data_IF_857827406550
#
_entry.id   IF_857827406550
#
_cell.length_a   1.000
_cell.length_b   1.000
_cell.length_c   1.000
_cell.angle_alpha   90.00
_cell.angle_beta   90.00
_cell.angle_gamma   90.00
#
_symmetry.space_group_name_H-M   'P 1'
#
loop_
_entity.id
_entity.type
_entity.pdbx_description
1 polymer ?
#
# COMPACT_ATOMS: atom_id res chain seq x y z
N UNK A 1 6.45 -8.40 -10.73
CA UNK A 1 5.24 -9.56 -11.77
C UNK A 1 5.65 -10.54 -11.03
N UNK A 2 6.77 -11.17 -11.55
CA UNK A 2 7.35 -12.90 -11.05
C UNK A 2 7.48 -12.91 -9.60
N UNK A 3 7.97 -11.90 -8.73
CA UNK A 3 8.28 -12.21 -7.27
C UNK A 3 6.13 -12.45 -6.83
N UNK A 4 5.52 -11.31 -7.13
CA UNK A 4 4.07 -11.75 -6.39
C UNK A 4 3.43 -12.89 -7.37
N UNK A 5 3.89 -13.81 -8.77
CA UNK A 5 3.66 -14.91 -9.19
C UNK A 5 3.32 -15.76 -8.51
N UNK A 6 5.16 -15.63 -7.66
CA UNK A 6 5.54 -16.94 -7.47
C UNK A 6 4.99 -16.91 -5.70
N UNK A 7 5.00 -15.74 -5.26
CA UNK A 7 4.07 -16.01 -3.87
C UNK A 7 2.72 -16.30 -4.00
N UNK A 8 1.75 -15.69 -4.55
CA UNK A 8 0.29 -16.51 -5.22
C UNK A 8 0.87 -17.93 -5.17
N UNK A 9 1.34 -18.13 -5.86
CA UNK A 9 1.60 -19.93 -6.12
C UNK A 9 2.19 -20.65 -5.13
N UNK A 10 2.81 -20.13 -3.94
CA UNK A 10 3.17 -20.72 -2.66
C UNK A 10 2.12 -21.19 -1.60
N UNK A 11 0.68 -20.50 -1.94
CA UNK A 11 -1.00 -20.36 -1.50
C UNK A 11 -1.28 -21.58 -1.85
N UNK A 12 -1.26 -21.75 -3.08
CA UNK A 12 -1.91 -22.92 -4.03
C UNK A 12 -1.15 -24.39 -4.10
N UNK A 13 0.03 -24.30 -3.51
CA UNK A 13 0.90 -25.30 -3.16
C UNK A 13 0.01 -26.60 -2.23
N UNK A 14 0.44 -27.64 -3.31
CA UNK A 14 -0.88 -28.83 -2.24
C UNK A 14 0.07 -29.19 -1.08
N UNK A 15 -0.94 -29.36 -0.15
CA UNK A 15 -0.74 -29.08 1.26
C UNK A 15 0.73 -30.39 1.45
N UNK A 16 1.39 -29.80 2.48
CA UNK A 16 2.75 -30.42 2.62
C UNK A 16 2.56 -31.78 3.35
N UNK A 17 1.62 -32.20 3.50
CA UNK A 17 1.37 -33.66 3.97
C UNK A 17 1.91 -35.01 2.79
N UNK A 18 2.03 -34.42 1.48
CA UNK A 18 2.59 -35.03 0.25
C UNK A 18 4.04 -34.64 0.14
N UNK A 19 5.11 -35.49 0.97
CA UNK A 19 6.37 -35.36 0.42
C UNK A 19 6.84 -33.97 -0.08
N UNK A 20 6.43 -32.54 1.14
CA UNK A 20 7.49 -31.27 0.59
C UNK A 20 8.53 -31.20 0.67
N UNK A 21 9.70 -31.27 0.26
CA UNK A 21 11.07 -31.20 0.51
C UNK A 21 11.34 -29.72 1.14
N UNK A 22 10.07 -28.77 0.99
CA UNK A 22 10.40 -27.62 1.36
C UNK A 22 9.28 -26.86 2.89
N UNK A 23 9.76 -25.97 3.84
CA UNK A 23 8.75 -25.57 4.43
C UNK A 23 8.06 -24.47 3.87
N UNK A 24 6.69 -24.29 3.63
CA UNK A 24 6.00 -23.17 3.49
C UNK A 24 6.31 -21.66 3.83
N UNK A 25 7.42 -21.80 4.41
CA UNK A 25 8.30 -20.59 4.86
C UNK A 25 9.52 -20.42 3.71
N UNK A 26 9.75 -21.46 3.46
CA UNK A 26 10.87 -21.16 3.11
C UNK A 26 10.45 -21.09 1.50
N UNK A 27 9.42 -21.39 0.83
CA UNK A 27 8.93 -21.26 -0.37
C UNK A 27 8.39 -19.78 -0.48
N UNK A 28 7.91 -19.12 0.44
CA UNK A 28 7.36 -17.63 0.48
C UNK A 28 8.49 -16.91 0.66
N UNK A 29 9.90 -17.18 1.11
CA UNK A 29 11.39 -16.95 1.67
C UNK A 29 11.65 -16.62 -0.30
N UNK A 30 11.37 -17.67 -0.69
CA UNK A 30 11.98 -17.79 -2.31
C UNK A 30 11.38 -16.45 -3.61
N UNK A 31 10.28 -16.29 -2.97
CA UNK A 31 9.37 -15.62 -3.79
C UNK A 31 10.03 -14.40 -3.94
N UNK A 32 10.58 -13.82 -2.64
CA UNK A 32 11.07 -12.60 -2.42
C UNK A 32 9.94 -11.44 -2.47
N UNK A 33 8.75 -12.22 -2.18
CA UNK A 33 8.05 -10.60 -2.33
C UNK A 33 8.00 -9.86 -0.62
N UNK A 34 7.99 -10.91 0.67
CA UNK A 34 8.61 -10.28 2.04
C UNK A 34 9.66 -9.50 1.94
N UNK A 35 10.81 -9.72 1.04
CA UNK A 35 11.74 -9.09 1.08
C UNK A 35 11.41 -7.69 0.31
N UNK A 36 10.93 -7.37 -1.09
CA UNK A 36 10.35 -6.72 -1.68
C UNK A 36 9.34 -5.67 -0.62
N UNK A 37 8.82 -5.91 0.06
CA UNK A 37 8.12 -5.17 0.97
C UNK A 37 9.11 -4.53 1.84
N UNK A 38 9.84 -5.21 2.89
CA UNK A 38 10.96 -4.92 3.76
C UNK A 38 11.96 -3.91 2.74
N UNK A 39 12.38 -3.81 1.73
CA UNK A 39 13.22 -2.81 0.68
C UNK A 39 12.27 -1.67 0.82
N UNK A 40 11.32 -2.16 -0.06
CA UNK A 40 10.34 -0.12 -0.03
C UNK A 40 10.21 0.32 1.19
N UNK A 41 9.98 -0.34 2.16
CA UNK A 41 9.40 0.42 3.71
C UNK A 41 10.80 0.83 3.87
N UNK A 42 12.37 0.31 4.09
CA UNK A 42 13.57 1.02 4.39
C UNK A 42 13.91 1.90 3.61
N UNK A 43 13.43 1.84 2.43
CA UNK A 43 13.71 3.13 1.26
C UNK A 43 13.19 3.90 1.95
N UNK A 44 11.43 4.52 1.99
CA UNK A 44 10.39 5.19 2.60
C UNK A 44 11.21 5.92 3.59
N UNK A 45 11.72 4.81 4.27
CA UNK A 45 12.08 5.64 5.73
C UNK A 45 13.64 5.71 5.59
N UNK A 46 14.32 6.10 4.84
CA UNK A 46 15.34 6.90 4.37
C UNK A 46 15.01 8.15 3.58
N UNK A 47 13.84 8.37 3.12
CA UNK A 47 13.27 9.62 2.88
C UNK A 47 12.63 10.19 3.86
N UNK A 48 12.33 9.41 4.34
CA UNK A 48 11.53 10.07 5.93
C UNK A 48 12.48 10.49 6.82
N UNK A 49 13.76 10.30 6.80
CA UNK A 49 14.84 10.43 8.05
C UNK A 49 15.57 12.02 7.01
N UNK A 50 15.66 11.78 5.60
CA UNK A 50 15.95 13.12 5.20
C UNK A 50 14.85 14.10 5.42
N UNK A 51 13.90 13.58 4.90
CA UNK A 51 12.39 15.14 5.07
C UNK A 51 12.78 15.14 6.71
N UNK A 52 12.51 14.70 7.45
CA UNK A 52 12.28 14.88 9.27
C UNK A 52 13.25 15.82 9.76
N UNK A 53 14.89 14.57 9.99
CA UNK A 53 15.66 14.33 10.78
C UNK A 53 16.70 15.70 10.10
N UNK A 54 16.78 15.83 8.98
CA UNK A 54 17.60 16.24 7.85
C UNK A 54 17.17 17.19 7.63
N UNK A 55 16.24 17.84 7.32
CA UNK A 55 15.14 19.09 7.07
C UNK A 55 15.65 19.14 5.47
N UNK A 56 15.48 18.01 4.88
CA UNK A 56 16.23 17.93 3.12
C UNK A 56 14.91 17.61 2.45
N UNK A 57 15.37 17.80 1.25
CA UNK A 57 14.33 17.89 0.16
C UNK A 57 14.82 16.14 -0.57
N UNK A 58 13.53 15.35 -1.06
CA UNK A 58 14.34 13.50 -1.30
C UNK A 58 13.01 13.68 -2.86
N UNK A 59 13.99 13.02 -3.65
CA UNK A 59 13.62 12.81 -4.79
C UNK A 59 13.34 11.33 -5.24
N UNK A 60 12.87 10.67 -5.51
CA UNK A 60 12.43 9.27 -5.95
C UNK A 60 12.47 9.26 -7.67
N UNK A 61 13.61 8.56 -8.01
CA UNK A 61 13.68 8.63 -9.81
C UNK A 61 13.78 7.12 -10.06
N UNK A 62 13.59 6.66 -10.68
CA UNK A 62 13.69 5.21 -11.30
C UNK A 62 13.37 5.42 -12.62
N UNK A 63 14.36 4.88 -13.20
CA UNK A 63 14.78 4.97 -14.86
C UNK A 63 13.24 4.78 -15.71
N UNK A 64 12.62 3.30 -15.23
CA UNK A 64 11.61 2.66 -15.49
C UNK A 64 10.27 2.20 -14.28
N UNK A 65 10.36 3.40 -13.12
CA UNK A 65 9.56 3.21 -11.57
C UNK A 65 8.68 4.24 -11.52
N UNK A 66 7.75 4.92 -12.65
CA UNK A 66 6.39 5.33 -11.64
C UNK A 66 5.98 5.11 -10.66
N UNK A 67 5.08 3.80 -11.27
CA UNK A 67 4.51 3.08 -10.17
C UNK A 67 5.60 2.42 -8.92
N UNK A 68 6.72 2.37 -8.98
CA UNK A 68 6.97 2.20 -7.91
C UNK A 68 7.52 3.85 -7.11
N UNK A 69 8.03 4.47 -7.65
CA UNK A 69 8.47 6.12 -7.32
C UNK A 69 6.79 6.56 -6.34
N UNK A 70 5.74 6.10 -7.06
CA UNK A 70 4.04 6.45 -6.66
C UNK A 70 4.13 5.58 -4.60
N UNK A 71 4.60 4.37 -5.06
CA UNK A 71 4.80 3.54 -3.79
C UNK A 71 5.29 3.70 -2.48
N UNK A 72 7.02 4.43 -2.91
CA UNK A 72 7.91 5.39 -2.28
C UNK A 72 7.28 6.50 -1.70
N UNK A 73 7.25 7.20 -1.97
CA UNK A 73 6.37 8.94 -1.99
C UNK A 73 4.97 8.46 -1.25
N UNK A 74 3.84 7.55 -1.72
CA UNK A 74 2.68 7.41 -0.49
C UNK A 74 3.38 6.98 0.71
N UNK A 75 4.36 5.92 0.62
CA UNK A 75 5.06 5.42 2.16
C UNK A 75 5.48 6.41 2.87
N UNK A 76 6.36 7.18 2.37
CA UNK A 76 6.83 8.41 2.91
C UNK A 76 5.93 9.50 3.64
N UNK A 77 4.68 9.91 2.44
CA UNK A 77 3.90 10.59 3.28
C UNK A 77 2.72 10.08 4.07
N UNK A 78 2.61 8.91 4.17
CA UNK A 78 1.58 8.17 5.38
C UNK A 78 2.27 8.19 6.56
N UNK A 79 3.58 8.52 6.66
CA UNK A 79 4.46 8.37 7.45
C UNK A 79 4.78 9.42 8.38
N UNK A 80 5.09 10.39 7.44
CA UNK A 80 5.00 12.10 7.76
C UNK A 80 4.06 12.54 8.47
N UNK A 81 2.69 12.45 7.11
CA UNK A 81 1.48 13.31 8.09
C UNK A 81 -0.15 12.46 8.34
N UNK A 82 0.13 12.74 9.66
CA UNK A 82 -1.63 11.88 10.57
C UNK A 82 -2.43 12.22 9.24
N UNK A 83 -2.68 12.90 8.55
CA UNK A 83 -3.96 13.45 8.04
C UNK A 83 -3.69 12.40 7.14
N UNK A 84 -3.11 11.66 6.19
CA UNK A 84 -3.17 10.24 4.95
C UNK A 84 -3.23 8.87 6.31
N UNK A 85 -3.72 9.23 7.10
CA UNK A 85 -3.75 7.99 8.25
C UNK A 85 -5.16 7.64 8.54
N UNK A 86 -5.92 8.58 8.23
CA UNK A 86 -7.54 8.87 8.12
C UNK A 86 -7.93 8.33 6.85
N UNK A 87 -9.64 7.58 6.87
CA UNK A 87 -10.09 7.29 5.82
C UNK A 87 -9.82 8.67 4.80
N UNK A 88 -10.69 9.33 4.91
CA UNK A 88 -10.37 10.63 3.95
C UNK A 88 -9.32 10.90 2.90
N UNK A 89 -8.06 10.96 4.38
CA UNK A 89 -6.25 11.11 3.65
C UNK A 89 -6.00 10.48 3.10
N UNK A 90 -6.38 8.73 3.21
CA UNK A 90 -5.99 7.74 2.26
C UNK A 90 -6.68 7.54 1.25
N UNK A 91 -7.70 7.75 1.11
CA UNK A 91 -8.28 8.02 -0.32
C UNK A 91 -7.58 9.36 -1.15
N UNK A 92 -7.63 10.68 -0.79
CA UNK A 92 -6.87 11.27 -1.33
C UNK A 92 -5.47 11.48 -1.52
N UNK A 93 -4.89 10.47 -1.01
CA UNK A 93 -3.49 9.92 -1.53
C UNK A 93 -3.24 9.19 -2.11
N UNK A 94 -4.21 7.76 -2.70
CA UNK A 94 -4.71 7.17 -3.76
C UNK A 94 -4.94 8.04 -4.79
N UNK A 95 -6.02 8.81 -4.63
CA UNK A 95 -6.34 9.46 -5.76
C UNK A 95 -5.17 10.41 -6.42
N UNK A 96 -4.38 11.19 -5.87
CA UNK A 96 -3.31 12.21 -5.81
C UNK A 96 -2.13 11.44 -6.79
N UNK A 97 -1.67 9.74 -5.93
CA UNK A 97 -0.30 9.74 -6.52
C UNK A 97 -1.00 8.16 -7.84
N UNK A 98 -1.40 8.11 -7.43
CA UNK A 98 -1.84 6.65 -8.65
C UNK A 98 -3.07 7.04 -9.38
N UNK A 99 -3.73 7.97 -9.47
CA UNK A 99 -4.83 7.76 -10.46
C UNK A 99 -4.15 9.24 -11.21
N UNK A 100 -3.74 10.60 -10.61
CA UNK A 100 -3.11 11.49 -11.44
C UNK A 100 -1.92 11.55 -12.55
N UNK A 101 -0.95 10.45 -11.49
CA UNK A 101 0.54 10.34 -12.05
C UNK A 101 0.87 9.03 -12.30
N UNK A 102 0.26 7.84 -11.66
CA UNK A 102 1.26 6.54 -11.61
C UNK A 102 0.59 5.22 -12.79
N UNK A 103 -0.68 5.20 -13.00
CA UNK A 103 -1.33 4.19 -12.81
C UNK A 103 -2.76 4.16 -13.66
N UNK A 104 -2.50 3.89 -14.71
CA UNK A 104 -3.59 3.63 -15.43
C UNK A 104 -4.51 2.41 -15.52
N UNK A 105 -5.39 2.96 -14.80
CA UNK A 105 -6.50 1.84 -14.37
C UNK A 105 -7.42 1.30 -15.65
N UNK A 106 -7.30 2.11 -16.38
CA UNK A 106 -8.16 1.57 -18.01
C UNK A 106 -7.01 0.45 -18.56
N UNK A 107 -7.68 0.23 -19.25
CA UNK A 107 -7.08 -0.94 -20.41
C UNK A 107 -6.00 -2.15 -19.77
N UNK A 108 -6.10 -2.14 -18.70
CA UNK A 108 -5.21 -3.49 -18.13
C UNK A 108 -6.31 -4.62 -18.48
N UNK A 109 -6.54 -5.91 -19.76
CA UNK A 109 -7.08 -6.77 -19.88
C UNK A 109 -6.38 -7.70 -18.39
N UNK A 110 -6.81 -8.67 -17.72
CA UNK A 110 -6.27 -9.30 -17.02
C UNK A 110 -4.97 -9.98 -17.10
N UNK A 111 -4.41 -9.88 -18.30
CA UNK A 111 -3.00 -10.37 -18.55
C UNK A 111 -1.99 -9.24 -18.35
N UNK A 112 -2.42 -7.79 -18.05
CA UNK A 112 -1.54 -6.93 -18.15
C UNK A 112 -1.51 -6.16 -16.67
N UNK A 113 -2.15 -7.17 -15.98
CA UNK A 113 -2.17 -6.66 -14.78
C UNK A 113 -0.61 -6.75 -13.46
N UNK A 114 -0.64 -5.24 -12.44
CA UNK A 114 0.48 -5.04 -12.55
C UNK A 114 0.51 -4.91 -10.90
N UNK A 115 0.65 -6.15 -10.33
CA UNK A 115 0.80 -6.01 -8.99
C UNK A 115 0.91 -4.98 -8.02
N UNK A 116 1.48 -3.96 -8.56
CA UNK A 116 2.24 -2.80 -7.47
C UNK A 116 1.01 -2.08 -6.78
N UNK A 117 -0.03 -1.79 -7.00
CA UNK A 117 -0.65 -1.05 -6.03
C UNK A 117 -1.31 -2.45 -5.11
N UNK A 118 -0.80 -3.59 -5.16
CA UNK A 118 -1.01 -4.33 -4.17
C UNK A 118 -0.31 -4.18 -3.20
N UNK A 119 0.96 -4.52 -3.69
CA UNK A 119 2.28 -4.27 -3.15
C UNK A 119 2.34 -3.11 -2.20
N UNK A 120 1.92 -1.90 -2.75
CA UNK A 120 1.63 -0.92 -2.04
C UNK A 120 0.81 -0.80 -0.80
N UNK A 121 -0.72 -1.58 -0.86
CA UNK A 121 -1.47 -2.14 0.14
C UNK A 121 -0.53 -2.92 1.04
N UNK A 122 0.22 -3.74 0.62
CA UNK A 122 0.70 -4.74 1.64
C UNK A 122 1.75 -3.91 2.11
N UNK A 123 2.56 -2.90 1.96
CA UNK A 123 3.05 -2.26 2.96
C UNK A 123 2.70 -1.63 3.82
N UNK A 124 1.54 -1.09 3.24
CA UNK A 124 0.46 -0.28 4.18
C UNK A 124 0.25 -1.23 5.37
N UNK A 125 -0.54 -2.65 5.09
CA UNK A 125 -0.81 -3.00 6.05
C UNK A 125 0.51 -3.43 7.01
N UNK A 126 1.76 -3.85 6.54
CA UNK A 126 2.82 -3.93 7.60
C UNK A 126 2.71 -2.45 8.18
N UNK A 127 2.82 -1.23 8.05
CA UNK A 127 2.31 -0.46 9.01
C UNK A 127 1.22 -0.66 9.89
N UNK A 128 0.18 -0.73 9.82
CA UNK A 128 -0.96 -0.83 10.59
C UNK A 128 -1.17 -1.70 11.64
N UNK A 129 0.42 -2.92 11.06
CA UNK A 129 0.79 -4.03 12.38
C UNK A 129 2.03 -3.52 13.21
N UNK A 130 2.43 -3.21 12.80
CA UNK A 130 3.38 -2.02 13.37
C UNK A 130 2.64 -1.04 14.50
N UNK A 131 1.97 0.19 13.95
CA UNK A 131 1.57 1.04 14.81
C UNK A 131 0.44 0.68 14.73
N UNK A 132 -0.68 -0.19 15.52
CA UNK A 132 -2.14 -0.36 15.34
C UNK A 132 -3.30 0.74 15.90
N UNK A 133 -2.19 2.21 16.69
CA UNK A 133 -3.14 2.72 16.84
C UNK A 133 -3.45 4.40 16.26
N UNK A 134 -2.15 4.35 15.00
CA UNK A 134 -2.08 5.26 14.11
C UNK A 134 -2.48 5.09 12.76
N UNK A 135 -3.47 4.67 12.70
CA UNK A 135 -4.79 4.36 11.18
C UNK A 135 -5.98 4.44 11.91
N UNK A 136 -6.46 5.03 11.34
CA UNK A 136 -8.24 5.10 11.56
C UNK A 136 -8.75 4.22 10.56
N UNK A 137 -8.23 3.72 9.86
CA UNK A 137 -8.69 2.52 8.67
C UNK A 137 -8.29 0.94 9.53
N UNK A 138 -9.30 -0.06 9.21
CA UNK A 138 -8.53 -1.09 9.52
C UNK A 138 -7.79 -1.78 8.51
N UNK A 139 -7.55 -3.36 8.84
CA UNK A 139 -7.19 -4.29 7.68
C UNK A 139 -8.39 -4.70 6.94
N UNK A 140 -9.69 -4.96 6.77
CA UNK A 140 -10.74 -4.95 6.08
C UNK A 140 -10.75 -3.88 5.16
N UNK A 141 -10.74 -2.55 5.67
CA UNK A 141 -10.41 -1.95 4.78
C UNK A 141 -9.24 -1.85 3.76
N UNK A 142 -8.39 -1.81 3.86
CA UNK A 142 -7.34 -2.36 3.05
C UNK A 142 -7.43 -3.68 1.67
N UNK A 143 -8.08 -4.59 2.29
CA UNK A 143 -8.41 -5.67 1.82
C UNK A 143 -10.02 -5.56 0.61
N UNK A 144 -10.43 -4.71 1.26
CA UNK A 144 -11.75 -3.96 0.32
C UNK A 144 -11.36 -3.48 -0.94
N UNK A 145 -10.59 -2.52 -0.66
CA UNK A 145 -9.81 -1.88 -1.44
C UNK A 145 -8.64 -2.23 -2.53
N UNK A 146 -8.36 -3.34 -2.12
CA UNK A 146 -7.68 -4.24 -2.54
C UNK A 146 -8.18 -5.56 -4.16
N UNK A 147 -9.46 -5.98 -3.45
CA UNK A 147 -9.97 -6.69 -4.51
C UNK A 147 -10.83 -5.72 -5.13
N UNK A 148 -11.53 -4.81 -4.73
CA UNK A 148 -12.23 -3.95 -5.59
C UNK A 148 -11.82 -2.88 -6.54
N UNK A 149 -10.26 -3.02 -6.41
CA UNK A 149 -9.26 -2.50 -7.43
C UNK A 149 -8.96 -3.11 -9.16
N UNK A 150 -10.33 -4.30 -8.43
CA UNK A 150 -10.37 -5.67 -9.79
C UNK A 150 -11.53 -5.65 -10.62
N UNK A 151 -12.32 -5.11 -9.44
CA UNK A 151 -13.73 -4.82 -10.00
C UNK A 151 -13.71 -3.81 -10.38
N UNK A 152 -14.54 -3.94 -12.03
CA UNK A 152 -15.03 -2.49 -12.51
C UNK A 152 -16.19 -1.89 -12.21
N UNK A 153 -16.61 -2.02 -10.71
CA UNK A 153 -17.37 -1.83 -9.88
C UNK A 153 -17.67 -0.53 -9.44
N UNK A 154 -16.21 -0.02 -9.18
CA UNK A 154 -16.20 1.68 -8.62
C UNK A 154 -15.56 2.23 -9.44
N UNK A 155 -16.33 3.90 -9.72
CA UNK A 155 -15.80 4.85 -11.02
C UNK A 155 -14.49 5.25 -10.30
N UNK A 156 -14.42 5.02 -9.41
CA UNK A 156 -12.32 5.84 -8.67
C UNK A 156 -11.41 4.83 -8.97
N UNK A 157 -11.58 3.36 -9.29
CA UNK A 157 -10.88 2.53 -9.61
C UNK A 157 -11.00 2.23 -11.56
N UNK A 158 -12.21 2.81 -12.17
CA UNK A 158 -12.13 3.41 -13.52
C UNK A 158 -11.79 4.66 -13.89
N UNK A 159 -11.16 5.71 -13.29
CA UNK A 159 -10.69 6.47 -14.14
C UNK A 159 -9.18 6.49 -14.01
N UNK A 160 -8.53 6.09 -14.84
CA UNK A 160 -7.32 6.44 -14.83
C UNK A 160 -7.21 7.92 -15.76
N UNK A 161 -5.88 8.76 -15.53
CA UNK A 161 -5.51 10.18 -16.49
C UNK A 161 -6.32 10.81 -16.45
N UNK A 162 -6.68 12.48 -16.34
CA UNK A 162 -8.02 13.26 -16.47
C UNK A 162 -8.59 13.32 -17.80
N UNK A 163 -7.36 12.60 -18.77
CA UNK A 163 -8.18 13.21 -20.25
C UNK A 163 -9.37 11.87 -20.65
N UNK A 164 -9.42 11.27 -19.82
CA UNK A 164 -10.35 9.95 -20.14
C UNK A 164 -11.89 10.24 -19.35
N UNK A 165 -12.00 11.32 -18.13
CA UNK A 165 -12.81 11.75 -17.57
C UNK A 165 -14.13 12.15 -17.79
N UNK A 166 -13.68 13.55 -19.33
CA UNK A 166 -14.76 13.92 -19.94
C UNK A 166 -15.91 13.14 -20.98
N UNK A 167 -15.76 11.96 -20.96
CA UNK A 167 -16.69 11.24 -22.17
C UNK A 167 -17.46 10.10 -21.12
N UNK A 168 -17.49 9.75 -20.09
CA UNK A 168 -18.17 9.09 -19.49
C UNK A 168 -19.25 9.68 -18.47
N UNK A 169 -20.73 9.29 -18.13
CA UNK A 169 -21.86 9.75 -17.94
C UNK A 169 -21.81 9.32 -15.78
N UNK A 170 -20.97 10.23 -15.10
CA UNK A 170 -21.78 10.72 -13.76
C UNK A 170 -22.41 9.77 -13.13
N UNK A 171 -21.78 8.92 -12.56
CA UNK A 171 -23.08 7.55 -11.97
C UNK A 171 -22.82 6.49 -11.33
N UNK A 172 -21.02 5.89 -11.60
CA UNK A 172 -20.44 5.25 -10.55
C UNK A 172 -20.17 5.43 -9.49
N UNK A 173 -20.33 4.03 -8.29
CA UNK A 173 -19.99 5.21 -6.88
C UNK A 173 -18.74 5.09 -6.73
N UNK A 174 -17.70 6.17 -5.92
CA UNK A 174 -16.70 6.30 -5.75
C UNK A 174 -16.73 5.56 -4.30
N UNK A 175 -15.78 4.75 -4.28
CA UNK A 175 -15.07 4.01 -3.06
C UNK A 175 -15.25 4.58 -1.73
N UNK A 176 -15.03 5.57 -1.98
CA UNK A 176 -15.57 6.41 -1.00
C UNK A 176 -16.98 6.08 -0.27
N UNK A 177 -17.64 5.56 -0.68
CA UNK A 177 -18.98 4.92 -0.33
C UNK A 177 -19.14 3.15 0.18
N UNK A 178 -17.42 2.93 0.25
CA UNK A 178 -17.20 1.64 1.08
C UNK A 178 -17.47 2.20 2.06
N UNK A 179 -18.47 2.25 3.37
CA UNK A 179 -18.92 1.77 4.31
C UNK A 179 -17.65 0.61 4.93
N UNK A 180 -16.55 0.54 6.07
CA UNK A 180 -15.91 0.45 6.25
C UNK A 180 -17.06 -0.30 7.68
N UNK A 181 -17.52 -1.23 7.31
CA UNK A 181 -18.79 -1.89 7.95
C UNK A 181 -18.65 -1.43 9.54
N UNK A 182 -19.22 -0.72 10.06
CA UNK A 182 -18.94 0.46 10.82
C UNK A 182 -19.07 -0.58 12.63
N UNK A 183 -19.49 -1.91 12.72
CA UNK A 183 -18.82 -2.80 13.72
C UNK A 183 -17.35 -2.28 13.91
N UNK A 184 -16.66 -2.48 12.94
CA UNK A 184 -14.89 -3.29 13.27
C UNK A 184 -14.02 -1.83 12.67
N UNK A 185 -14.31 -0.95 13.02
CA UNK A 185 -13.29 0.47 13.16
C UNK A 185 -12.65 -0.17 14.61
N UNK A 186 -11.71 -0.14 14.15
CA UNK A 186 -11.11 -0.43 15.52
C UNK A 186 -10.72 0.30 16.37
N UNK A 187 -11.71 0.04 17.68
CA UNK A 187 -12.39 0.40 18.89
C UNK A 187 -10.97 1.23 19.76
N UNK A 188 -9.40 0.87 19.33
CA UNK A 188 -8.72 1.10 19.31
C UNK A 188 -8.04 2.35 18.89
N UNK A 189 -8.56 3.24 17.85
CA UNK A 189 -8.37 4.21 17.60
C UNK A 189 -8.24 5.16 18.55
N UNK A 190 -7.08 6.06 18.80
CA UNK A 190 -7.06 7.08 19.89
C UNK A 190 -6.90 8.73 18.92
N UNK A 191 -7.66 8.95 19.48
CA UNK A 191 -7.77 10.91 18.84
C UNK A 191 -6.82 11.46 20.00
N UNK A 192 -6.49 10.92 20.64
CA UNK A 192 -5.38 12.09 21.16
C UNK A 192 -3.37 10.77 20.96
N UNK A 193 -3.44 9.64 20.78
CA UNK A 193 -2.78 8.85 19.83
C UNK A 193 -2.03 9.70 18.50
N UNK A 194 -3.12 10.09 17.87
CA UNK A 194 -3.44 10.95 16.55
C UNK A 194 -2.51 12.26 16.63
N UNK A 195 -2.36 12.72 17.46
CA UNK A 195 -1.77 13.96 17.98
C UNK A 195 -0.59 13.88 18.55
N UNK A 196 -0.11 13.30 19.31
CA UNK A 196 1.10 12.57 19.86
C UNK A 196 1.98 11.97 18.80
N UNK A 197 1.49 11.81 17.92
CA UNK A 197 2.19 10.75 16.61
C UNK A 197 2.76 11.63 15.56
N UNK A 198 3.13 12.84 15.62
CA UNK A 198 3.86 14.02 14.88
C UNK A 198 4.99 13.63 14.16
N UNK A 199 5.35 12.38 14.66
CA UNK A 199 6.36 11.97 13.38
C UNK A 199 6.12 10.27 13.90
N UNK A 200 6.07 9.47 13.49
CA UNK A 200 6.57 7.97 13.87
C UNK A 200 8.17 8.26 13.08
N UNK A 201 8.67 9.09 14.35
CA UNK A 201 10.06 9.09 14.27
C UNK A 201 10.91 7.54 15.29
N UNK A 202 10.17 6.70 15.51
CA UNK A 202 10.92 5.40 15.59
C UNK A 202 10.54 4.82 14.28
N UNK A 203 10.62 5.39 12.83
CA UNK A 203 10.75 4.68 11.73
C UNK A 203 12.25 3.91 11.58
N UNK A 204 13.03 4.95 11.73
CA UNK A 204 14.75 5.04 11.38
C UNK A 204 15.05 3.81 12.67
N UNK A 205 14.69 3.76 13.23
CA UNK A 205 15.14 2.67 14.55
C UNK A 205 14.67 0.81 14.46
N UNK A 206 13.27 1.04 13.88
CA UNK A 206 12.82 -0.34 13.68
C UNK A 206 13.41 -1.12 12.55
N UNK A 207 14.05 -0.10 11.90
CA UNK A 207 14.32 -1.44 10.04
C UNK A 207 16.24 -1.03 10.14
N UNK A 208 16.72 -0.61 11.38
CA UNK A 208 18.15 -0.29 11.49
C UNK A 208 18.56 -1.62 12.50
N UNK A 209 17.95 -1.95 13.32
CA UNK A 209 17.93 -2.68 14.30
C UNK A 209 18.16 -4.75 13.66
N UNK A 210 17.97 -4.98 12.20
CA UNK A 210 18.25 -5.84 11.75
C UNK A 210 19.16 -5.93 11.26
N UNK A 211 20.22 -5.80 11.19
CA UNK A 211 21.48 -5.90 11.09
C UNK A 211 22.80 -6.19 11.89
N UNK A 212 22.30 -6.51 12.86
CA UNK A 212 23.50 -7.14 13.99
C UNK A 212 23.19 -8.47 14.03
#
# INVERSE_FOLDING_TARGET
>A
KKSYQDFQNAFFAPNPKDKAEKSFLEIISESKWPFNVCKALSLATSAIFLADVCMSSSLFSLTDGTELCAVLTCLSQISLDPYYRTLLGFQKLVEKEWLEFAYNFYGKNFVDFSPIFLFFLDCVYQLTFQFPWAFEFNTYYLSFIGFHNFTDKFDTFLFGNETVADDVEEGGESFAHADDNRSDTKSLYSHSAFLDSYSINQFSDIFNSSNS
#
